data_IF_057943107759
#
_entry.id   IF_057943107759
#
_cell.length_a   1.000
_cell.length_b   1.000
_cell.length_c   1.000
_cell.angle_alpha   90.00
_cell.angle_beta   90.00
_cell.angle_gamma   90.00
#
_symmetry.space_group_name_H-M   'P 1'
#
loop_
_entity.id
_entity.type
_entity.pdbx_description
1 polymer ?
#
# COMPACT_ATOMS: atom_id res chain seq x y z
N UNK A 1 5.41 17.75 3.36
CA UNK A 1 5.21 16.18 3.37
C UNK A 1 3.88 15.88 4.35
N UNK A 2 2.70 15.56 3.48
CA UNK A 2 1.44 14.82 4.47
C UNK A 2 2.05 13.51 5.21
N UNK A 3 1.21 13.46 6.79
CA UNK A 3 2.06 12.56 7.21
C UNK A 3 1.61 11.30 6.46
N UNK A 4 2.34 10.09 6.97
CA UNK A 4 2.23 8.69 6.20
C UNK A 4 1.14 7.94 6.89
N UNK A 5 0.10 7.04 6.14
CA UNK A 5 -0.68 6.44 6.02
C UNK A 5 -0.43 5.30 6.84
N UNK A 6 -0.70 4.72 7.98
CA UNK A 6 -0.75 3.21 8.56
C UNK A 6 -1.96 2.06 7.40
N UNK A 7 -1.58 1.65 6.74
CA UNK A 7 -2.36 0.43 6.17
C UNK A 7 -2.18 -0.74 6.41
N UNK A 8 -3.33 -1.30 7.22
CA UNK A 8 -2.95 -2.60 7.52
C UNK A 8 -4.00 -3.57 6.15
N UNK A 9 -2.97 -4.52 6.06
CA UNK A 9 -3.05 -5.92 5.13
C UNK A 9 -3.09 -6.99 5.62
N UNK A 10 -4.30 -7.87 5.69
CA UNK A 10 -4.20 -9.10 6.72
C UNK A 10 -3.80 -10.19 5.00
N UNK A 11 -3.52 -11.57 5.65
CA UNK A 11 -2.92 -12.41 4.58
C UNK A 11 -1.87 -11.85 3.24
N UNK A 12 -0.98 -11.07 3.86
CA UNK A 12 0.17 -10.71 3.03
C UNK A 12 1.07 -11.48 2.31
N UNK A 13 0.90 -12.68 3.00
CA UNK A 13 1.81 -13.52 2.26
C UNK A 13 1.46 -14.03 1.46
N UNK A 14 0.41 -14.22 1.12
CA UNK A 14 -0.49 -14.79 0.22
C UNK A 14 -0.39 -14.27 -0.88
N UNK A 15 -0.43 -15.24 -2.30
CA UNK A 15 -0.45 -14.25 -3.93
C UNK A 15 -1.00 -12.99 -4.02
N UNK A 16 -2.33 -12.55 -3.46
CA UNK A 16 -2.72 -11.48 -3.68
C UNK A 16 -2.11 -10.63 -2.69
N UNK A 17 -2.21 -10.58 -1.72
CA UNK A 17 -1.08 -9.34 -0.41
C UNK A 17 0.27 -9.08 -1.33
N UNK A 18 0.99 -10.35 -1.86
CA UNK A 18 2.34 -9.50 -2.45
C UNK A 18 1.88 -9.02 -3.82
N UNK A 19 1.02 -9.66 -4.57
CA UNK A 19 0.95 -8.87 -5.83
C UNK A 19 0.08 -7.24 -5.71
N UNK A 20 -0.61 -7.07 -4.15
CA UNK A 20 -1.15 -5.74 -4.37
C UNK A 20 0.06 -5.06 -3.01
N UNK A 21 0.49 -5.20 -2.61
CA UNK A 21 1.89 -4.88 -1.75
C UNK A 21 2.85 -3.55 -2.34
N UNK A 22 3.05 -3.72 -3.47
CA UNK A 22 4.00 -3.36 -4.55
C UNK A 22 2.95 -1.73 -5.30
N UNK A 23 1.59 -2.35 -5.34
CA UNK A 23 0.90 -1.53 -6.01
C UNK A 23 0.30 -0.25 -4.77
N UNK A 24 -0.06 -1.20 -3.75
CA UNK A 24 0.12 0.71 -2.21
C UNK A 24 0.99 1.59 -1.97
N UNK A 25 2.61 1.00 -2.02
CA UNK A 25 3.64 1.24 -2.17
C UNK A 25 4.04 1.99 -3.05
N UNK A 26 3.20 2.08 -4.62
CA UNK A 26 3.48 2.88 -5.85
C UNK A 26 2.18 4.10 -5.60
N UNK A 27 1.46 4.39 -4.72
CA UNK A 27 0.31 5.33 -4.73
C UNK A 27 -0.65 4.57 -5.49
N UNK A 28 -0.90 3.72 -5.68
CA UNK A 28 -1.74 3.48 -6.77
C UNK A 28 -3.44 3.79 -5.97
N UNK A 29 -3.65 3.43 -4.69
CA UNK A 29 -4.62 3.89 -3.54
C UNK A 29 -4.68 5.07 -2.89
N UNK A 30 -4.01 5.79 -3.07
CA UNK A 30 -3.73 6.66 -2.58
C UNK A 30 -3.93 8.39 -2.95
N UNK A 31 -2.80 7.65 -4.12
CA UNK A 31 -2.23 8.96 -4.99
C UNK A 31 -0.63 8.90 -4.80
N UNK A 32 0.33 9.42 -5.86
CA UNK A 32 1.76 9.77 -5.61
C UNK A 32 2.39 10.33 -4.49
N UNK A 33 1.46 11.17 -3.77
CA UNK A 33 1.77 12.83 -3.05
C UNK A 33 1.68 12.41 -1.50
N UNK A 34 1.26 10.58 -1.51
CA UNK A 34 0.89 10.25 -0.16
C UNK A 34 1.73 9.67 0.18
N UNK A 35 2.89 9.89 1.52
CA UNK A 35 3.60 8.81 1.67
C UNK A 35 3.16 7.66 2.61
#
# INVERSE_FOLDING_TARGET
>A
MTAPLTVSVTGAAGNIGYALLFRLASGSCFGPDQP
#
